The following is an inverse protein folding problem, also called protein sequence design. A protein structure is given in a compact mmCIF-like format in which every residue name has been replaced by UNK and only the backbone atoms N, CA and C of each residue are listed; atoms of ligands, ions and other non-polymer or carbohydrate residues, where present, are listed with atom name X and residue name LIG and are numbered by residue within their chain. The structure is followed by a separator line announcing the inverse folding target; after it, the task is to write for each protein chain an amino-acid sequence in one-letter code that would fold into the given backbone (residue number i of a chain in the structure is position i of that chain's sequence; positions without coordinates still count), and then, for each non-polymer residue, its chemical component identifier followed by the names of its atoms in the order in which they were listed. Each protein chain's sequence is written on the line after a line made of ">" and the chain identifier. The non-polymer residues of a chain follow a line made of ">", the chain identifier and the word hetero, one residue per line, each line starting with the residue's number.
data_IF_473974304102
#
_entry.id   IF_473974304102
#
_cell.length_a   1.000
_cell.length_b   1.000
_cell.length_c   1.000
_cell.angle_alpha   90.00
_cell.angle_beta   90.00
_cell.angle_gamma   90.00
#
_symmetry.space_group_name_H-M   'P 1'
#
loop_
_entity.id
_entity.type
_entity.pdbx_description
1 polymer ?
#
# COMPACT_ATOMS: atom_id res chain seq x y z
N UNK A 1 -10.37 -4.50 -0.57
CA UNK A 1 -9.02 -4.17 -1.20
C UNK A 1 -8.44 -4.27 0.26
N UNK A 2 -8.50 -3.33 1.19
CA UNK A 2 -7.84 -3.04 2.36
C UNK A 2 -7.63 -4.53 3.23
N UNK A 3 -8.59 -5.03 3.54
CA UNK A 3 -9.10 -6.01 4.09
C UNK A 3 -8.11 -7.53 3.34
N UNK A 4 -7.76 -7.34 2.18
CA UNK A 4 -7.12 -8.56 1.25
C UNK A 4 -5.85 -8.48 1.87
N UNK A 5 -5.07 -7.01 1.15
CA UNK A 5 -3.75 -6.94 1.42
C UNK A 5 -3.56 -7.31 3.23
N UNK A 6 -4.17 -6.61 3.64
CA UNK A 6 -3.98 -6.93 5.49
C UNK A 6 -4.08 -8.32 5.84
N UNK A 7 -4.75 -8.96 4.88
CA UNK A 7 -4.83 -10.68 5.07
C UNK A 7 -3.61 -11.62 4.84
N UNK A 8 -3.10 -11.07 3.56
CA UNK A 8 -1.99 -11.80 2.82
C UNK A 8 -0.86 -11.03 3.84
N UNK A 9 -0.57 -10.13 4.67
CA UNK A 9 0.29 -9.13 5.36
C UNK A 9 0.63 -10.43 6.34
N UNK A 10 -0.59 -10.57 6.91
CA UNK A 10 -0.86 -11.59 8.25
C UNK A 10 -0.45 -12.74 7.59
N UNK A 11 -0.51 -13.08 6.69
CA UNK A 11 -0.10 -14.62 6.47
C UNK A 11 1.44 -14.89 6.11
N UNK A 12 2.02 -13.70 5.27
CA UNK A 12 3.44 -13.35 5.49
C UNK A 12 3.95 -13.62 6.93
N UNK A 13 3.70 -12.87 7.54
CA UNK A 13 4.15 -12.86 9.12
C UNK A 13 3.82 -14.36 9.84
N UNK A 14 2.54 -14.82 9.68
CA UNK A 14 2.71 -16.34 10.31
C UNK A 14 2.90 -17.57 9.84
N UNK A 15 3.73 -17.52 8.20
CA UNK A 15 3.72 -18.84 7.61
C UNK A 15 5.65 -18.23 7.35
N UNK A 16 6.26 -17.36 7.25
CA UNK A 16 7.35 -17.32 6.50
C UNK A 16 8.46 -16.37 7.58
N UNK A 17 7.99 -16.17 8.87
CA UNK A 17 8.36 -15.05 9.68
C UNK A 17 9.23 -13.79 8.95
N UNK A 18 8.55 -13.32 8.32
CA UNK A 18 8.96 -12.07 7.67
C UNK A 18 9.40 -10.97 8.80
N UNK A 19 10.14 -9.71 8.75
CA UNK A 19 10.14 -8.87 9.57
C UNK A 19 8.99 -8.13 9.80
N UNK A 20 9.04 -8.45 11.26
CA UNK A 20 7.72 -7.55 11.85
C UNK A 20 7.89 -6.08 11.57
N UNK A 21 8.36 -5.51 11.47
CA UNK A 21 8.56 -4.22 11.02
C UNK A 21 8.09 -4.06 9.60
N UNK A 22 8.79 -4.62 8.75
CA UNK A 22 7.56 -4.50 7.24
C UNK A 22 6.44 -5.09 6.88
N UNK A 23 6.04 -5.39 7.84
CA UNK A 23 4.41 -6.06 8.01
C UNK A 23 3.48 -5.21 8.65
N UNK A 24 4.49 -4.38 9.97
CA UNK A 24 3.28 -3.52 10.79
C UNK A 24 3.57 -2.18 9.67
N UNK A 25 4.74 -1.64 9.46
CA UNK A 25 4.60 -0.48 8.37
C UNK A 25 3.63 -0.85 6.95
N UNK A 26 3.71 -1.73 6.92
CA UNK A 26 2.57 -2.42 5.77
C UNK A 26 1.13 -2.59 6.27
N UNK A 27 0.49 -2.95 7.68
CA UNK A 27 -0.36 -2.76 8.18
C UNK A 27 -1.31 -1.18 8.50
N UNK A 28 0.14 -0.53 8.88
CA UNK A 28 -0.11 0.64 9.58
C UNK A 28 -0.27 1.86 8.02
N UNK A 29 0.34 1.21 6.69
CA UNK A 29 0.16 1.74 5.78
C UNK A 29 -1.34 1.85 5.13
N UNK A 30 -2.10 0.55 5.18
CA UNK A 30 -2.73 0.03 5.07
C UNK A 30 -4.34 1.01 5.84
N UNK A 31 -3.70 1.37 7.15
CA UNK A 31 -4.89 1.61 7.89
C UNK A 31 -4.81 3.45 7.70
N UNK A 32 -3.92 3.89 7.16
CA UNK A 32 -3.96 5.52 6.73
C UNK A 32 -4.55 5.52 5.51
N UNK A 33 -4.59 4.76 4.69
CA UNK A 33 -5.56 4.39 3.00
C UNK A 33 -6.86 3.94 3.44
N UNK A 34 -7.09 3.30 4.73
CA UNK A 34 -8.60 2.95 4.78
C UNK A 34 -9.17 4.71 5.27
N UNK A 35 -8.12 5.32 6.25
CA UNK A 35 -8.66 6.91 6.86
C UNK A 35 -8.75 7.84 5.08
N UNK A 36 -8.42 7.57 4.31
CA UNK A 36 -8.21 8.34 2.97
C UNK A 36 -9.31 8.12 2.13
N UNK A 37 -9.96 6.69 1.66
CA UNK A 37 -10.69 6.02 1.55
C UNK A 37 -12.27 6.70 2.00
N UNK A 38 -12.46 7.09 3.53
CA UNK A 38 -13.69 7.34 4.43
C UNK A 38 -13.79 8.57 3.97
N UNK A 39 -12.72 9.46 3.24
CA UNK A 39 -13.29 11.04 2.90
C UNK A 39 -13.09 11.19 1.31
N UNK A 40 -13.43 10.30 0.40
CA UNK A 40 -13.40 9.95 -0.92
C UNK A 40 -15.26 10.44 -1.21
N UNK A 41 -14.99 11.11 -2.22
CA UNK A 41 -14.69 11.43 -3.34
C UNK A 41 -13.97 12.95 -3.30
N UNK A 42 -13.80 13.42 -2.16
CA UNK A 42 -13.49 14.84 -2.07
C UNK A 42 -12.07 15.06 -1.43
N UNK A 43 -11.02 14.28 -1.95
CA UNK A 43 -9.80 14.01 -1.55
C UNK A 43 -9.06 15.63 -1.32
N UNK A 44 -8.25 16.54 -0.41
CA UNK A 44 -7.57 17.30 -0.52
C UNK A 44 -6.31 16.83 -1.10
N UNK A 45 -5.37 17.20 -1.90
CA UNK A 45 -3.78 16.83 -1.65
C UNK A 45 -2.99 17.42 -0.38
N UNK A 46 -3.17 18.33 -0.25
CA UNK A 46 -3.22 19.09 1.43
C UNK A 46 -3.35 18.44 2.25
N UNK A 47 -4.22 16.78 2.36
CA UNK A 47 -4.72 16.33 3.70
C UNK A 47 -3.18 15.61 4.51
N UNK A 48 -2.98 15.66 5.61
CA UNK A 48 -2.19 15.62 6.51
C UNK A 48 -2.31 13.38 5.85
N UNK A 49 -3.26 13.33 5.65
CA UNK A 49 -3.34 11.32 5.61
C UNK A 49 -2.58 11.07 4.14
N UNK A 50 -3.03 12.22 2.84
CA UNK A 50 -2.41 11.96 1.91
C UNK A 50 -0.99 12.25 2.03
N UNK A 51 -0.75 13.44 2.35
CA UNK A 51 1.20 13.56 2.70
C UNK A 51 1.97 12.71 3.41
N UNK A 52 1.09 11.40 4.37
CA UNK A 52 1.39 10.40 5.01
C UNK A 52 1.28 9.20 4.29
N UNK A 53 0.69 8.60 3.33
CA UNK A 53 0.25 8.19 2.29
C UNK A 53 1.65 8.07 1.98
N UNK A 54 1.63 8.93 0.76
CA UNK A 54 2.91 9.03 -0.11
C UNK A 54 4.41 9.06 0.91
N UNK A 55 4.92 9.49 2.23
CA UNK A 55 5.63 9.19 2.78
C UNK A 55 5.73 7.47 2.91
N UNK A 56 4.78 7.18 3.74
CA UNK A 56 4.35 5.78 3.33
C UNK A 56 5.03 4.83 2.27
N UNK A 57 4.32 4.96 1.26
CA UNK A 57 4.48 4.13 0.36
C UNK A 57 6.22 4.11 -0.19
N UNK A 58 6.68 5.58 -0.09
CA UNK A 58 8.44 5.57 -0.31
C UNK A 58 8.81 4.74 0.39
N UNK A 59 8.99 4.82 1.82
CA UNK A 59 9.02 4.39 2.94
C UNK A 59 9.01 2.59 3.21
N UNK A 60 7.92 1.99 2.78
CA UNK A 60 7.72 0.70 2.74
C UNK A 60 8.21 0.03 1.16
N UNK A 61 8.85 0.90 -0.21
CA UNK A 61 9.49 0.78 -1.28
C UNK A 61 11.04 0.59 -0.73
N UNK A 62 11.57 1.49 0.21
CA UNK A 62 12.72 1.35 0.10
C UNK A 62 12.93 0.08 1.54
N UNK A 63 11.67 -0.23 2.19
CA UNK A 63 12.24 -1.27 3.17
C UNK A 63 12.01 -2.59 2.82
N UNK A 64 11.68 -2.61 1.67
CA UNK A 64 11.03 -3.74 0.51
C UNK A 64 12.15 -4.14 -0.25
N UNK A 65 13.00 -3.19 -0.86
CA UNK A 65 14.24 -2.89 -1.39
C UNK A 65 15.34 -3.54 -0.87
N UNK A 66 15.35 -3.17 0.11
CA UNK A 66 16.60 -3.56 1.05
C UNK A 66 16.85 -4.73 1.63
N UNK A 67 14.91 -5.83 2.20
CA UNK A 67 14.66 -6.44 2.56
C UNK A 67 15.40 -7.74 1.00
N UNK A 68 14.75 -7.86 0.20
CA UNK A 68 14.92 -8.57 -0.96
C UNK A 68 16.38 -8.28 -1.59
N UNK A 69 17.11 -7.18 -1.27
CA UNK A 69 19.15 -7.33 -1.10
C UNK A 69 19.78 -8.01 -0.30
N UNK A 70 19.30 -8.20 0.63
CA UNK A 70 19.89 -8.94 1.39
C UNK A 70 19.69 -10.59 1.35
N UNK A 71 18.98 -11.07 0.75
CA UNK A 71 18.67 -12.16 1.17
C UNK A 71 18.23 -12.78 -0.83
N UNK A 72 18.99 -13.48 -1.65
CA UNK A 72 18.06 -13.96 -3.03
C UNK A 72 17.02 -14.73 -3.35
N UNK A 73 15.80 -13.39 -3.24
CA UNK A 73 14.50 -14.32 -3.55
C UNK A 73 14.01 -14.01 -5.20
N UNK A 74 13.56 -15.20 -5.88
CA UNK A 74 12.79 -14.83 -7.45
C UNK A 74 12.38 -14.00 -7.70
N UNK A 75 12.23 -13.65 -8.76
CA UNK A 75 11.90 -11.66 -9.19
C UNK A 75 10.04 -12.04 -9.38
N UNK A 76 9.48 -13.17 -9.37
CA UNK A 76 8.28 -13.55 -9.23
C UNK A 76 7.71 -13.01 -7.28
N UNK A 77 8.33 -13.79 -6.58
CA UNK A 77 8.06 -13.48 -5.23
C UNK A 77 7.97 -11.82 -4.89
N UNK A 78 9.29 -11.31 -5.24
CA UNK A 78 9.35 -9.43 -5.21
C UNK A 78 8.62 -8.74 -6.16
N UNK A 79 8.18 -8.94 -7.21
CA UNK A 79 6.95 -8.72 -7.52
C UNK A 79 5.19 -9.17 -7.23
N UNK A 80 5.07 -10.29 -6.65
CA UNK A 80 3.91 -10.69 -5.91
C UNK A 80 3.62 -10.33 -4.74
N UNK A 81 4.82 -9.52 -3.60
CA UNK A 81 4.66 -8.71 -2.65
C UNK A 81 4.84 -7.65 -2.92
N UNK A 82 5.60 -7.30 -3.70
CA UNK A 82 4.88 -5.10 -4.29
C UNK A 82 3.35 -5.16 -5.01
N UNK A 83 2.96 -6.10 -5.59
CA UNK A 83 1.54 -6.01 -6.23
C UNK A 83 0.68 -6.35 -5.26
N UNK A 84 0.45 -7.00 -4.40
CA UNK A 84 -0.68 -7.70 -3.68
C UNK A 84 -0.54 -6.67 -2.45
N UNK A 85 0.45 -6.28 -2.18
CA UNK A 85 0.72 -5.84 -0.80
C UNK A 85 1.34 -3.96 -0.74
N UNK A 86 2.00 -3.89 -1.44
CA UNK A 86 2.18 -2.25 -1.55
C UNK A 86 1.65 -1.93 -3.21
N UNK A 87 1.11 -2.53 -4.31
CA UNK A 87 0.59 -1.48 -5.00
C UNK A 87 -0.63 -1.12 -5.16
N UNK A 88 -1.62 -2.46 -5.07
CA UNK A 88 -3.03 -3.01 -5.15
C UNK A 88 -4.05 -1.42 -4.11
N UNK A 89 -3.39 -1.23 -3.21
CA UNK A 89 -4.24 0.10 -2.90
C UNK A 89 -3.65 1.53 -3.43
N UNK A 90 -2.44 2.18 -3.44
CA UNK A 90 -2.24 3.35 -4.53
C UNK A 90 -2.66 3.26 -5.84
N UNK A 91 -2.70 2.26 -6.56
CA UNK A 91 -2.92 2.10 -8.04
C UNK A 91 -5.06 2.16 -7.89
N UNK A 92 -5.57 1.21 -7.01
CA UNK A 92 -6.63 1.69 -6.84
C UNK A 92 -7.14 2.73 -6.49
N UNK A 93 -6.30 3.28 -5.96
CA UNK A 93 -6.71 5.13 -5.40
C UNK A 93 -6.94 5.67 -6.49
N UNK A 94 -5.71 5.85 -7.34
CA UNK A 94 -5.01 6.55 -8.47
C UNK A 94 -6.59 6.47 -9.48
N UNK A 95 -6.59 5.56 -9.73
CA UNK A 95 -7.67 4.64 -10.86
C UNK A 95 -8.62 5.52 -10.50
N UNK A 96 -9.28 5.14 -8.83
CA UNK A 96 -10.58 6.02 -8.79
C UNK A 96 -10.81 7.33 -8.54
N UNK A 97 -9.45 7.97 -8.26
CA UNK A 97 -9.63 9.61 -8.52
C UNK A 97 -9.60 9.84 -10.24
N UNK A 98 -8.96 9.33 -10.74
CA UNK A 98 -8.83 9.42 -12.48
C UNK A 98 -10.40 9.38 -12.87
N UNK A 99 -11.35 8.19 -12.63
CA UNK A 99 -12.63 7.95 -12.86
C UNK A 99 -13.40 9.15 -12.04
N UNK A 100 -13.46 9.70 -11.26
CA UNK A 100 -14.07 10.36 -10.54
C UNK A 100 -14.10 12.04 -10.89
N UNK A 101 -13.07 12.22 -11.77
CA UNK A 101 -12.89 13.91 -12.63
C UNK A 101 -13.18 13.57 -13.98
N UNK A 102 -13.66 12.19 -14.64
CA UNK A 102 -13.96 12.23 -15.75
C UNK A 102 -16.11 11.92 -15.87
N UNK A 103 -16.20 12.12 -14.46
CA UNK A 103 -18.05 12.70 -14.47
C UNK A 103 -18.13 14.05 -15.08
N UNK A 104 -19.07 14.54 -15.70
CA UNK A 104 -19.25 15.75 -16.41
C UNK A 104 -18.95 16.73 -15.46
N UNK A 105 -19.52 18.04 -15.20
CA UNK A 105 -19.06 19.26 -14.57
C UNK A 105 -21.02 18.69 -14.32
N UNK A 106 -21.65 18.63 -13.20
CA UNK A 106 -23.17 19.34 -12.92
C UNK A 106 -23.21 20.79 -12.91
#
# INVERSE_FOLDING_TARGET
>A
LFQFSSAILVGLYLFEHFPGFMVGVGLFTNLVYFGLLQTFPFIVLTSSNFILSCVLVIFNHYLAFQFFAEEFYPFSEVLAYFTFCLWLIPFSFFVSLSAGENVLPS
#
